data_IF_957261927269
#
_entry.id   IF_957261927269
#
_cell.length_a   1.000
_cell.length_b   1.000
_cell.length_c   1.000
_cell.angle_alpha   90.00
_cell.angle_beta   90.00
_cell.angle_gamma   90.00
#
_symmetry.space_group_name_H-M   'P 1'
#
loop_
_entity.id
_entity.type
_entity.pdbx_description
1 polymer ?
#
# COMPACT_ATOMS: atom_id res chain seq x y z
N UNK A 1 -13.18 -30.43 -27.42
CA UNK A 1 -14.63 -31.20 -26.41
C UNK A 1 -14.20 -30.00 -25.12
N UNK A 2 -15.34 -29.90 -24.74
CA UNK A 2 -15.31 -29.59 -23.32
C UNK A 2 -15.18 -30.76 -22.26
N UNK A 3 -13.77 -30.53 -21.79
CA UNK A 3 -13.19 -31.46 -20.44
C UNK A 3 -14.60 -31.74 -19.40
N UNK A 4 -15.22 -30.86 -19.28
CA UNK A 4 -16.16 -30.87 -18.28
C UNK A 4 -17.50 -30.72 -18.70
N UNK A 5 -18.36 -31.61 -18.44
CA UNK A 5 -19.59 -31.92 -19.14
C UNK A 5 -20.36 -31.01 -18.29
N UNK A 6 -21.82 -31.06 -19.17
CA UNK A 6 -22.77 -29.63 -18.70
C UNK A 6 -23.24 -30.02 -17.37
N UNK A 7 -23.55 -30.94 -17.11
CA UNK A 7 -24.28 -31.55 -15.33
C UNK A 7 -22.92 -30.98 -14.53
N UNK A 8 -21.60 -31.25 -14.33
CA UNK A 8 -20.34 -30.77 -13.75
C UNK A 8 -20.63 -29.59 -13.76
N UNK A 9 -20.81 -28.40 -14.76
CA UNK A 9 -20.95 -27.26 -14.82
C UNK A 9 -21.94 -26.67 -14.18
N UNK A 10 -23.01 -26.83 -14.44
CA UNK A 10 -24.17 -26.52 -13.56
C UNK A 10 -23.75 -26.63 -12.19
N UNK A 11 -23.33 -27.93 -11.88
CA UNK A 11 -23.22 -27.75 -10.08
C UNK A 11 -21.97 -27.20 -9.76
N UNK A 12 -20.70 -26.72 -10.51
CA UNK A 12 -20.06 -25.51 -10.13
C UNK A 12 -20.64 -24.58 -10.08
N UNK A 13 -21.60 -24.28 -11.04
CA UNK A 13 -22.22 -22.61 -11.09
C UNK A 13 -22.26 -22.54 -10.01
N UNK A 14 -23.68 -23.43 -9.45
CA UNK A 14 -24.25 -23.67 -7.98
C UNK A 14 -23.19 -23.48 -6.81
N UNK A 15 -22.23 -24.20 -6.63
CA UNK A 15 -21.61 -24.37 -5.60
C UNK A 15 -20.44 -22.44 -5.58
N UNK A 16 -20.13 -22.27 -7.11
CA UNK A 16 -19.89 -20.70 -7.12
C UNK A 16 -20.75 -19.70 -6.52
N UNK A 17 -21.83 -19.77 -6.57
CA UNK A 17 -23.03 -18.77 -6.10
C UNK A 17 -23.11 -19.05 -4.92
N UNK A 18 -22.92 -20.05 -4.21
CA UNK A 18 -23.06 -20.49 -2.53
C UNK A 18 -21.83 -19.81 -2.50
N UNK A 19 -20.74 -20.15 -2.21
CA UNK A 19 -19.23 -19.45 -2.32
C UNK A 19 -19.15 -17.97 -2.28
N UNK A 20 -19.94 -17.39 -3.07
CA UNK A 20 -20.62 -15.77 -3.11
C UNK A 20 -20.99 -15.06 -2.22
N UNK A 21 -22.40 -16.34 -1.47
CA UNK A 21 -23.23 -15.64 -0.95
C UNK A 21 -23.23 -15.96 0.83
N UNK A 22 -22.00 -16.31 0.81
CA UNK A 22 -21.58 -16.80 2.07
C UNK A 22 -20.95 -15.65 3.01
N UNK A 23 -21.72 -15.55 4.08
CA UNK A 23 -21.32 -13.88 5.09
C UNK A 23 -20.04 -14.93 5.54
N UNK A 24 -19.56 -15.85 5.82
CA UNK A 24 -18.18 -16.21 6.86
C UNK A 24 -16.85 -16.26 5.41
N UNK A 25 -16.53 -14.74 5.28
CA UNK A 25 -15.11 -15.08 4.21
C UNK A 25 -14.18 -16.03 3.95
N UNK A 26 -13.98 -17.43 5.07
CA UNK A 26 -13.07 -18.29 5.23
C UNK A 26 -14.16 -19.59 4.59
N UNK A 27 -15.31 -19.81 4.97
CA UNK A 27 -16.03 -20.41 3.88
C UNK A 27 -16.29 -20.30 2.53
N UNK A 28 -16.67 -18.92 2.10
CA UNK A 28 -16.26 -18.83 0.85
C UNK A 28 -15.30 -19.41 0.17
N UNK A 29 -14.05 -18.80 0.52
CA UNK A 29 -12.77 -19.14 -0.04
C UNK A 29 -12.32 -20.76 0.24
N UNK A 30 -12.92 -21.38 1.18
CA UNK A 30 -13.05 -23.05 1.44
C UNK A 30 -13.14 -23.69 -0.09
N UNK A 31 -14.47 -22.87 -0.15
CA UNK A 31 -15.65 -23.44 -1.13
C UNK A 31 -15.23 -23.33 -3.12
N UNK A 32 -14.47 -21.54 -3.29
CA UNK A 32 -13.79 -21.86 -4.27
C UNK A 32 -12.03 -22.46 -4.52
N UNK A 33 -11.75 -22.54 -3.25
CA UNK A 33 -10.72 -23.83 -3.28
C UNK A 33 -10.93 -25.23 -3.56
N UNK A 34 -12.06 -25.48 -3.08
CA UNK A 34 -12.96 -26.91 -3.81
C UNK A 34 -13.03 -26.87 -4.92
N UNK A 35 -13.80 -25.98 -5.62
CA UNK A 35 -13.78 -25.56 -6.99
C UNK A 35 -12.62 -25.56 -8.16
N UNK A 36 -11.46 -25.00 -7.23
CA UNK A 36 -10.43 -24.98 -8.32
C UNK A 36 -9.52 -26.30 -8.28
N UNK A 37 -9.41 -27.13 -7.11
CA UNK A 37 -8.80 -28.31 -7.23
C UNK A 37 -10.30 -29.61 -7.53
N UNK A 38 -11.67 -29.03 -7.67
CA UNK A 38 -12.47 -29.90 -8.55
C UNK A 38 -12.02 -30.05 -10.18
N UNK A 39 -11.69 -28.64 -11.06
CA UNK A 39 -11.34 -28.14 -12.13
C UNK A 39 -10.06 -29.15 -12.80
N UNK A 40 -9.24 -28.26 -11.19
CA UNK A 40 -7.60 -28.97 -11.61
C UNK A 40 -7.76 -30.56 -11.75
N UNK A 41 -8.62 -31.26 -10.88
CA UNK A 41 -8.06 -33.14 -10.97
C UNK A 41 -9.10 -33.41 -12.74
N UNK A 42 -9.91 -32.39 -13.17
CA UNK A 42 -10.41 -32.79 -14.29
C UNK A 42 -9.88 -32.41 -15.45
N UNK A 43 -9.30 -31.30 -15.66
CA UNK A 43 -8.19 -30.95 -16.58
C UNK A 43 -6.50 -31.81 -16.45
N UNK A 44 -6.40 -32.57 -15.33
CA UNK A 44 -5.81 -33.35 -15.50
C UNK A 44 -4.11 -32.36 -15.18
N UNK A 45 -4.23 -31.54 -14.03
CA UNK A 45 -3.08 -30.33 -14.13
C UNK A 45 -3.06 -29.36 -15.24
N UNK A 46 -3.79 -29.89 -16.14
CA UNK A 46 -3.24 -28.64 -17.15
C UNK A 46 -3.50 -27.19 -17.01
N UNK A 47 -2.87 -25.96 -16.84
CA UNK A 47 -2.78 -24.76 -16.31
C UNK A 47 -3.45 -24.29 -17.32
N UNK A 48 -3.96 -23.88 -18.50
CA UNK A 48 -4.40 -23.61 -19.47
C UNK A 48 -5.83 -23.48 -19.83
N UNK A 49 -6.12 -25.25 -19.22
CA UNK A 49 -7.60 -25.97 -19.64
C UNK A 49 -8.33 -25.69 -18.16
N UNK A 50 -7.77 -25.39 -17.11
CA UNK A 50 -8.07 -24.99 -15.45
C UNK A 50 -8.18 -23.51 -15.91
N UNK A 51 -7.32 -22.49 -16.64
CA UNK A 51 -8.00 -21.18 -16.12
C UNK A 51 -9.14 -20.83 -17.14
N UNK A 52 -8.68 -21.71 -18.39
CA UNK A 52 -10.25 -21.25 -19.37
C UNK A 52 -11.75 -22.14 -19.23
N UNK A 53 -11.96 -22.96 -18.50
CA UNK A 53 -12.67 -23.60 -17.58
C UNK A 53 -13.23 -22.13 -16.50
N UNK A 54 -12.61 -22.05 -15.60
CA UNK A 54 -12.32 -21.12 -14.52
C UNK A 54 -13.38 -19.60 -15.58
N UNK A 55 -12.71 -19.44 -16.42
CA UNK A 55 -12.77 -18.49 -17.02
C UNK A 55 -14.78 -18.27 -17.59
N UNK A 56 -14.36 -19.66 -18.39
CA UNK A 56 -16.16 -19.81 -18.97
C UNK A 56 -17.42 -20.81 -17.37
N UNK A 57 -17.10 -20.49 -16.63
CA UNK A 57 -17.71 -20.52 -15.30
C UNK A 57 -18.15 -18.77 -14.57
N UNK A 58 -16.86 -18.26 -14.97
CA UNK A 58 -17.09 -16.99 -14.24
C UNK A 58 -18.12 -16.31 -15.47
N UNK A 59 -17.81 -16.58 -16.56
CA UNK A 59 -19.08 -15.54 -17.59
C UNK A 59 -20.15 -16.67 -17.71
N UNK A 60 -20.17 -17.90 -17.26
CA UNK A 60 -21.78 -18.17 -16.98
C UNK A 60 -22.27 -17.78 -15.43
N UNK A 61 -21.72 -17.30 -14.89
CA UNK A 61 -22.31 -16.33 -13.06
C UNK A 61 -22.47 -15.30 -13.72
N UNK A 62 -21.87 -14.49 -14.52
CA UNK A 62 -22.35 -13.31 -15.39
C UNK A 62 -23.22 -13.09 -15.75
N UNK A 63 -24.20 -14.51 -16.54
CA UNK A 63 -25.27 -14.50 -17.33
C UNK A 63 -26.68 -15.18 -15.68
N UNK A 64 -26.16 -15.89 -15.02
CA UNK A 64 -26.92 -15.97 -14.18
C UNK A 64 -27.16 -14.74 -12.60
N UNK A 65 -26.60 -13.95 -12.68
CA UNK A 65 -26.43 -12.96 -11.62
C UNK A 65 -25.77 -12.12 -11.49
N UNK A 66 -25.11 -11.28 -11.09
CA UNK A 66 -24.37 -9.94 -11.27
C UNK A 66 -23.05 -9.99 -11.47
N UNK A 67 -22.60 -9.22 -12.39
CA UNK A 67 -21.75 -8.67 -12.54
C UNK A 67 -20.20 -9.11 -11.45
N UNK A 68 -20.91 -7.87 -10.76
CA UNK A 68 -20.15 -7.86 -9.15
C UNK A 68 -19.38 -9.00 -8.56
N UNK A 69 -20.72 -10.45 -8.84
CA UNK A 69 -19.99 -11.22 -8.39
C UNK A 69 -19.35 -12.15 -8.85
N UNK A 70 -19.42 -11.87 -10.30
CA UNK A 70 -18.64 -12.63 -11.59
C UNK A 70 -17.13 -12.30 -10.57
N UNK A 71 -16.92 -10.96 -10.70
CA UNK A 71 -16.10 -10.06 -10.66
C UNK A 71 -14.73 -10.80 -9.42
N UNK A 72 -15.59 -11.02 -8.46
CA UNK A 72 -15.32 -11.54 -6.80
C UNK A 72 -14.69 -12.68 -7.59
N UNK A 73 -15.53 -13.67 -8.00
CA UNK A 73 -15.40 -14.91 -8.29
C UNK A 73 -13.92 -15.31 -8.77
N UNK A 74 -13.55 -14.10 -9.83
CA UNK A 74 -12.17 -14.16 -10.49
C UNK A 74 -11.67 -13.71 -9.98
N UNK A 75 -11.09 -12.99 -9.23
CA UNK A 75 -10.25 -12.41 -7.97
C UNK A 75 -10.54 -13.54 -7.08
N UNK A 76 -10.99 -14.02 -6.68
CA UNK A 76 -10.91 -15.50 -5.37
C UNK A 76 -9.89 -16.37 -5.82
N UNK A 77 -10.74 -16.83 -7.44
CA UNK A 77 -9.94 -18.13 -7.48
C UNK A 77 -8.65 -17.98 -7.96
N UNK A 78 -8.27 -16.78 -8.89
CA UNK A 78 -7.13 -16.12 -9.02
C UNK A 78 -5.75 -16.37 -8.01
N UNK A 79 -6.32 -15.91 -6.97
CA UNK A 79 -5.72 -15.96 -5.86
C UNK A 79 -5.23 -17.11 -4.92
N UNK A 80 -6.26 -17.83 -5.07
CA UNK A 80 -6.17 -19.45 -4.88
C UNK A 80 -5.27 -20.14 -5.73
N UNK A 81 -5.40 -19.85 -7.18
CA UNK A 81 -4.55 -20.71 -7.93
C UNK A 81 -3.06 -20.20 -7.54
N UNK A 82 -2.70 -19.02 -7.47
CA UNK A 82 -1.39 -18.67 -6.70
C UNK A 82 -1.08 -19.08 -6.13
N UNK A 83 -2.03 -19.23 -5.06
CA UNK A 83 -1.57 -20.31 -3.69
C UNK A 83 -1.22 -21.22 -3.99
N UNK A 84 -2.04 -22.06 -4.43
CA UNK A 84 -1.39 -23.47 -5.20
C UNK A 84 -0.44 -23.85 -6.08
N UNK A 85 -0.37 -23.26 -6.66
CA UNK A 85 1.21 -22.68 -7.15
C UNK A 85 2.17 -22.61 -6.10
N UNK A 86 2.05 -21.51 -5.39
CA UNK A 86 3.49 -21.65 -4.49
C UNK A 86 3.35 -22.56 -3.45
N UNK A 87 2.45 -23.33 -3.56
CA UNK A 87 2.75 -24.58 -2.46
C UNK A 87 3.21 -25.72 -2.90
N UNK A 88 2.99 -26.06 -3.96
CA UNK A 88 3.68 -27.26 -5.35
C UNK A 88 4.85 -26.64 -5.48
N UNK A 89 5.38 -25.45 -5.29
CA UNK A 89 6.80 -25.00 -5.74
C UNK A 89 7.64 -25.26 -4.26
N UNK A 90 7.16 -25.08 -3.44
CA UNK A 90 7.43 -25.26 -1.51
C UNK A 90 7.48 -26.65 -1.63
N UNK A 91 6.87 -27.74 -1.71
CA UNK A 91 6.60 -29.32 -1.94
C UNK A 91 7.71 -29.40 -2.32
N UNK A 92 7.69 -28.98 -3.89
CA UNK A 92 8.80 -29.32 -4.36
C UNK A 92 10.30 -29.40 -4.31
N UNK A 93 10.36 -27.98 -3.69
CA UNK A 93 11.50 -27.47 -2.67
C UNK A 93 12.03 -28.79 -1.52
N UNK A 94 10.92 -28.96 -0.69
CA UNK A 94 11.67 -29.74 0.41
C UNK A 94 11.61 -31.53 -0.43
N UNK A 95 11.31 -31.63 -1.35
CA UNK A 95 11.44 -33.34 -1.20
C UNK A 95 12.87 -33.35 -2.54
N UNK A 96 13.31 -32.50 -2.66
CA UNK A 96 14.79 -32.71 -3.48
C UNK A 96 14.51 -32.56 -4.69
N UNK A 97 13.52 -32.18 -5.28
CA UNK A 97 12.99 -32.20 -6.87
C UNK A 97 13.67 -31.00 -6.83
N UNK A 98 14.60 -30.49 -7.08
CA UNK A 98 15.20 -29.09 -7.70
C UNK A 98 14.45 -29.21 -9.25
N UNK A 99 13.50 -28.12 -8.87
CA UNK A 99 12.64 -27.21 -10.02
C UNK A 99 13.92 -27.24 -11.08
N UNK A 100 13.52 -27.75 -12.21
CA UNK A 100 14.17 -27.86 -13.90
C UNK A 100 14.22 -25.93 -13.44
N UNK A 101 15.65 -25.08 -13.76
CA UNK A 101 15.29 -23.90 -14.45
C UNK A 101 14.37 -23.27 -15.03
N UNK A 102 13.40 -22.42 -14.80
CA UNK A 102 12.68 -22.30 -15.71
C UNK A 102 13.03 -21.22 -17.07
N UNK A 103 13.16 -22.02 -18.13
CA UNK A 103 14.03 -21.47 -19.07
C UNK A 103 13.90 -19.95 -19.05
N UNK A 104 15.31 -19.53 -18.52
CA UNK A 104 15.00 -17.92 -18.92
C UNK A 104 14.77 -17.55 -20.21
N UNK A 105 13.65 -16.39 -20.36
CA UNK A 105 12.93 -16.68 -21.23
C UNK A 105 14.34 -15.93 -22.32
N UNK A 106 14.99 -16.87 -23.36
CA UNK A 106 15.94 -16.33 -24.17
C UNK A 106 15.81 -15.13 -24.83
N UNK A 107 16.53 -14.35 -24.56
CA UNK A 107 16.34 -12.55 -25.01
C UNK A 107 15.46 -12.68 -26.59
N UNK A 108 14.50 -12.61 -26.23
CA UNK A 108 13.76 -11.96 -27.92
C UNK A 108 14.58 -11.62 -28.27
N UNK A 109 15.51 -11.83 -29.72
CA UNK A 109 16.48 -11.07 -30.62
C UNK A 109 15.63 -9.37 -30.78
N UNK A 110 16.13 -8.45 -30.17
CA UNK A 110 15.31 -7.40 -30.67
C UNK A 110 15.22 -7.28 -31.93
N UNK A 111 13.53 -6.66 -32.16
CA UNK A 111 13.32 -6.62 -33.63
C UNK A 111 14.55 -5.43 -34.64
N UNK A 112 15.19 -6.05 -35.54
CA UNK A 112 16.39 -5.02 -36.34
C UNK A 112 15.28 -4.43 -36.40
N UNK A 113 16.52 -2.84 -35.92
CA UNK A 113 15.36 -1.61 -36.11
C UNK A 113 14.90 -1.56 -37.62
N UNK A 114 13.85 -1.60 -38.04
CA UNK A 114 12.78 -0.87 -39.22
C UNK A 114 14.14 0.18 -39.77
N UNK A 115 14.15 0.14 -40.93
CA UNK A 115 15.17 1.61 -41.76
C UNK A 115 14.53 2.48 -41.55
N UNK A 116 14.50 3.77 -41.15
CA UNK A 116 14.14 4.93 -41.61
C UNK A 116 13.55 5.20 -42.63
N UNK A 117 12.53 5.90 -42.24
CA UNK A 117 11.91 6.48 -43.93
C UNK A 117 12.81 7.31 -44.74
N UNK A 118 12.98 6.99 -45.79
CA UNK A 118 14.10 7.87 -46.86
C UNK A 118 12.74 9.50 -46.50
N UNK A 119 13.56 10.03 -46.44
CA UNK A 119 13.25 11.82 -46.65
C UNK A 119 12.70 12.14 -47.71
N UNK A 120 11.70 12.13 -48.27
CA UNK A 120 10.90 12.84 -48.99
C UNK A 120 11.60 14.24 -49.44
N UNK A 121 12.12 14.58 -51.03
CA UNK A 121 12.63 15.45 -51.31
C UNK A 121 11.60 17.58 -51.22
N UNK A 122 12.62 18.17 -50.60
CA UNK A 122 11.28 19.32 -50.23
C UNK A 122 11.37 20.37 -51.51
N UNK A 123 10.05 20.44 -51.43
CA UNK A 123 9.28 21.51 -52.10
C UNK A 123 9.76 22.69 -52.07
N UNK A 124 9.99 23.05 -53.71
CA UNK A 124 10.06 24.56 -53.98
C UNK A 124 9.56 25.92 -53.38
N UNK A 125 10.42 26.89 -53.17
CA UNK A 125 9.71 27.96 -52.14
C UNK A 125 8.54 29.17 -53.21
N UNK A 126 7.68 28.96 -52.23
CA UNK A 126 6.56 30.04 -52.68
C UNK A 126 7.05 31.61 -52.47
N UNK A 127 6.70 32.37 -54.12
CA UNK A 127 6.79 33.44 -54.11
C UNK A 127 6.68 34.62 -53.31
N UNK A 128 7.31 35.71 -52.75
CA UNK A 128 7.11 36.84 -51.71
C UNK A 128 5.76 37.12 -52.22
N UNK A 129 4.58 37.77 -51.08
CA UNK A 129 3.70 39.16 -51.41
C UNK A 129 4.11 40.40 -51.82
N UNK A 130 3.87 41.22 -52.41
CA UNK A 130 3.90 42.59 -52.84
C UNK A 130 3.34 42.99 -51.85
N UNK A 131 4.15 44.69 -51.57
CA UNK A 131 3.57 45.38 -50.72
C UNK A 131 2.57 46.38 -51.56
N UNK A 132 1.02 46.67 -51.09
CA UNK A 132 0.45 47.94 -51.24
C UNK A 132 0.37 48.95 -50.34
N UNK A 133 0.01 50.11 -50.70
CA UNK A 133 0.19 51.32 -49.58
C UNK A 133 -0.76 51.49 -48.83
N UNK A 134 -1.56 52.41 -48.20
CA UNK A 134 -2.60 53.27 -47.85
C UNK A 134 -3.73 53.99 -48.26
N UNK A 135 -4.60 54.00 -48.12
CA UNK A 135 -5.69 55.11 -48.40
C UNK A 135 -6.40 55.35 -47.20
N UNK A 136 -6.44 56.27 -47.16
CA UNK A 136 -7.14 56.54 -46.38
C UNK A 136 -9.29 56.58 -46.20
N UNK A 137 -9.54 57.54 -45.35
CA UNK A 137 -11.18 58.07 -45.45
C UNK A 137 -12.50 57.26 -44.71
N UNK A 138 -13.18 57.57 -44.07
CA UNK A 138 -14.22 57.75 -43.15
C UNK A 138 -15.22 56.98 -42.43
N UNK A 139 -15.42 57.44 -41.43
CA UNK A 139 -16.84 57.55 -40.80
C UNK A 139 -18.50 57.85 -41.26
N UNK A 140 -19.00 57.44 -41.34
CA UNK A 140 -19.96 58.09 -40.20
C UNK A 140 -21.17 56.87 -39.57
N UNK A 141 -21.50 56.71 -38.55
CA UNK A 141 -22.43 56.72 -37.85
C UNK A 141 -24.00 56.15 -38.72
N UNK A 142 -24.59 55.74 -38.13
CA UNK A 142 -26.04 55.50 -37.42
C UNK A 142 -27.22 54.50 -37.63
N UNK A 143 -28.44 54.14 -36.89
CA UNK A 143 -28.98 53.62 -36.68
C UNK A 143 -29.91 52.89 -37.51
N UNK A 144 -30.53 51.74 -37.49
CA UNK A 144 -32.61 51.38 -37.62
C UNK A 144 -32.94 49.45 -38.09
N UNK A 145 -32.90 49.08 -37.32
CA UNK A 145 -34.05 47.95 -37.24
C UNK A 145 -35.37 48.55 -37.88
N UNK A 146 -35.99 47.58 -38.66
CA UNK A 146 -36.25 46.22 -39.12
C UNK A 146 -37.26 46.42 -40.50
N UNK A 147 -38.46 45.48 -40.59
CA UNK A 147 -38.07 43.72 -40.48
C UNK A 147 -38.66 42.75 -41.45
N UNK A 148 -38.67 41.54 -40.89
CA UNK A 148 -39.48 40.84 -41.58
C UNK A 148 -38.98 39.61 -42.78
N UNK A 149 -39.21 38.44 -42.82
CA UNK A 149 -40.07 37.30 -43.26
C UNK A 149 -39.47 36.48 -44.51
N UNK A 150 -38.57 35.50 -45.03
CA UNK A 150 -39.67 34.24 -45.27
C UNK A 150 -38.72 33.01 -45.51
N UNK A 151 -38.68 31.50 -44.47
CA UNK A 151 -39.21 30.49 -44.99
C UNK A 151 -37.97 29.93 -45.62
N UNK A 152 -37.42 29.15 -45.52
CA UNK A 152 -37.48 27.27 -45.45
C UNK A 152 -36.40 26.90 -44.40
N UNK A 153 -36.85 25.69 -43.98
CA UNK A 153 -35.67 24.32 -43.91
C UNK A 153 -35.26 23.74 -42.96
N UNK A 154 -35.79 23.04 -41.69
CA UNK A 154 -34.79 22.00 -41.01
C UNK A 154 -34.18 20.98 -41.37
N UNK A 155 -33.52 19.89 -40.75
CA UNK A 155 -32.86 19.89 -39.24
C UNK A 155 -31.70 19.15 -39.61
N UNK A 156 -30.37 19.23 -38.64
CA UNK A 156 -30.38 18.55 -37.17
C UNK A 156 -28.78 18.65 -36.50
N UNK A 157 -28.80 19.60 -35.59
CA UNK A 157 -28.53 18.58 -34.27
C UNK A 157 -27.21 17.76 -34.41
N UNK A 158 -25.75 17.94 -33.46
CA UNK A 158 -25.78 18.60 -32.26
C UNK A 158 -25.82 17.78 -31.09
N UNK A 159 -25.26 17.22 -30.47
CA UNK A 159 -24.24 17.31 -29.67
C UNK A 159 -23.71 16.23 -28.84
N UNK A 160 -22.54 16.59 -28.20
CA UNK A 160 -21.71 16.01 -26.89
C UNK A 160 -22.60 16.53 -25.44
N UNK A 161 -22.58 15.74 -24.28
CA UNK A 161 -21.93 16.37 -23.20
C UNK A 161 -21.31 15.42 -22.45
N UNK A 162 -19.77 15.93 -21.71
CA UNK A 162 -19.49 16.20 -20.42
C UNK A 162 -20.00 16.04 -19.66
N UNK A 163 -18.69 16.03 -18.59
CA UNK A 163 -18.56 15.26 -17.41
C UNK A 163 -18.98 16.21 -16.54
N UNK A 164 -19.67 15.58 -15.37
CA UNK A 164 -19.98 15.87 -13.76
C UNK A 164 -19.64 15.20 -13.12
N UNK A 165 -19.00 15.77 -11.74
CA UNK A 165 -18.28 15.44 -10.76
C UNK A 165 -19.29 15.48 -9.75
N UNK A 166 -19.65 14.56 -8.72
CA UNK A 166 -20.29 14.82 -7.40
C UNK A 166 -19.72 14.05 -5.87
N UNK A 167 -19.49 15.17 -5.67
CA UNK A 167 -18.83 14.45 -4.02
C UNK A 167 -20.04 14.52 -3.43
N UNK A 168 -20.43 13.03 -2.40
CA UNK A 168 -21.33 13.90 -1.38
C UNK A 168 -20.47 12.99 0.14
N UNK A 169 -20.14 14.02 1.22
CA UNK A 169 -20.51 13.67 2.97
C UNK A 169 -21.36 13.53 3.43
N UNK A 170 -21.54 12.38 4.54
CA UNK A 170 -22.67 12.38 5.24
C UNK A 170 -22.18 12.13 6.63
N UNK A 171 -21.97 12.90 7.15
CA UNK A 171 -21.79 12.39 9.16
C UNK A 171 -23.27 12.53 9.32
N UNK A 172 -22.68 10.92 10.42
CA UNK A 172 -24.05 11.29 11.80
C UNK A 172 -23.56 10.62 12.94
N UNK A 173 -23.86 11.99 14.48
CA UNK A 173 -23.23 11.52 15.40
C UNK A 173 -24.75 11.29 16.31
N UNK A 174 -24.79 10.25 17.14
CA UNK A 174 -25.53 10.36 18.42
C UNK A 174 -24.73 9.27 19.51
N UNK A 175 -24.13 10.23 20.24
CA UNK A 175 -24.37 9.81 21.94
C UNK A 175 -24.99 8.82 22.28
N UNK A 176 -24.01 8.34 22.84
CA UNK A 176 -24.63 7.93 25.08
C UNK A 176 -23.38 7.44 25.85
N UNK A 177 -23.14 8.44 26.45
CA UNK A 177 -22.85 8.62 27.92
C UNK A 177 -23.09 7.32 28.55
N UNK A 178 -22.39 6.89 29.62
CA UNK A 178 -23.10 5.81 30.92
C UNK A 178 -21.72 5.94 31.99
N UNK A 179 -21.46 6.76 32.96
CA UNK A 179 -20.78 6.42 33.81
C UNK A 179 -21.05 5.35 34.80
N UNK A 180 -19.93 4.78 35.24
CA UNK A 180 -19.92 3.94 36.03
C UNK A 180 -18.24 4.00 36.93
N UNK A 181 -18.20 5.23 37.63
CA UNK A 181 -16.75 5.04 39.23
C UNK A 181 -17.09 4.04 40.03
N UNK A 182 -16.27 3.31 40.42
CA UNK A 182 -16.09 2.58 41.54
C UNK A 182 -14.73 1.90 42.27
N UNK A 183 -13.72 1.92 43.20
CA UNK A 183 -12.50 1.48 43.58
C UNK A 183 -12.36 0.43 44.06
N UNK A 184 -11.27 -0.49 44.68
CA UNK A 184 -10.89 -0.98 45.44
C UNK A 184 -9.41 -1.10 45.04
N UNK A 185 -8.32 -0.46 46.58
CA UNK A 185 -7.98 -0.77 47.46
C UNK A 185 -7.05 -2.20 47.25
N UNK A 186 -5.84 -1.91 47.31
CA UNK A 186 -4.85 -2.97 47.28
C UNK A 186 -3.62 -2.39 48.31
N UNK A 187 -3.60 -2.88 49.51
CA UNK A 187 -2.70 -2.70 50.74
C UNK A 187 -1.78 -3.10 50.52
N UNK A 188 -0.27 -2.95 50.30
CA UNK A 188 0.99 -3.17 50.48
C UNK A 188 1.65 -2.68 51.41
N UNK A 189 2.42 -3.22 52.90
CA UNK A 189 3.21 -2.69 53.12
C UNK A 189 4.32 -3.48 52.92
N UNK A 190 5.80 -2.35 52.81
CA UNK A 190 6.12 -1.61 53.99
C UNK A 190 7.69 -2.25 53.87
N UNK A 191 8.67 -1.32 53.48
CA UNK A 191 10.02 -1.39 54.00
C UNK A 191 11.00 0.13 53.81
N UNK A 192 11.08 0.71 54.77
CA UNK A 192 12.14 0.77 55.15
C UNK A 192 13.41 1.31 54.20
N UNK A 193 13.71 2.55 54.43
CA UNK A 193 14.97 3.68 54.25
C UNK A 193 15.97 2.63 55.03
N UNK A 194 17.58 3.09 54.56
CA UNK A 194 18.12 3.73 55.21
C UNK A 194 18.82 5.51 54.27
N UNK A 195 18.62 6.55 54.76
CA UNK A 195 19.69 7.54 54.36
C UNK A 195 21.17 7.51 54.12
N UNK A 196 21.81 7.78 53.10
CA UNK A 196 23.34 7.86 53.61
C UNK A 196 23.62 9.03 52.54
N UNK A 197 24.36 9.76 53.00
CA UNK A 197 24.97 11.16 52.91
C UNK A 197 25.61 11.47 51.27
N UNK A 198 25.48 12.04 50.69
CA UNK A 198 26.15 12.73 49.84
C UNK A 198 28.14 13.12 50.27
N UNK A 199 28.75 13.22 49.64
CA UNK A 199 29.77 14.66 49.35
C UNK A 199 30.11 14.53 48.03
N UNK A 200 30.68 15.88 47.70
CA UNK A 200 31.26 16.78 46.62
C UNK A 200 31.61 16.38 45.05
N UNK A 201 31.06 17.56 44.85
CA UNK A 201 31.16 18.83 43.77
C UNK A 201 32.55 18.34 43.13
N UNK A 202 32.66 18.36 42.39
CA UNK A 202 33.91 18.75 41.55
C UNK A 202 33.85 20.49 40.83
N UNK A 203 34.41 21.45 40.88
CA UNK A 203 34.01 22.62 40.44
C UNK A 203 34.51 22.04 38.89
N UNK A 204 34.05 22.83 37.91
CA UNK A 204 34.79 23.48 36.92
C UNK A 204 34.64 24.52 36.64
N UNK A 205 35.04 26.19 37.18
CA UNK A 205 34.53 27.60 37.28
C UNK A 205 35.00 27.89 35.76
N UNK A 206 34.28 29.04 35.15
CA UNK A 206 34.47 30.21 34.30
C UNK A 206 33.71 30.09 32.56
N UNK A 207 33.39 31.40 32.68
CA UNK A 207 33.28 32.36 33.43
C UNK A 207 32.53 33.49 32.47
N UNK A 208 31.49 34.07 33.52
CA UNK A 208 30.38 35.20 33.27
C UNK A 208 30.71 36.26 33.37
N UNK A 209 31.36 36.85 31.99
CA UNK A 209 31.50 38.34 31.77
C UNK A 209 29.95 39.23 31.65
N UNK A 210 30.04 40.02 33.28
CA UNK A 210 28.71 41.28 33.09
C UNK A 210 29.08 42.00 31.54
N UNK A 211 28.19 42.46 30.89
CA UNK A 211 28.23 43.60 30.20
C UNK A 211 27.21 44.55 30.28
N UNK A 212 27.17 46.16 31.40
CA UNK A 212 26.03 47.05 31.49
C UNK A 212 26.16 47.51 30.27
N UNK A 213 24.50 47.97 29.79
CA UNK A 213 24.84 49.13 29.06
C UNK A 213 24.69 48.69 27.55
N UNK A 214 24.12 47.92 26.38
CA UNK A 214 24.45 48.50 25.12
C UNK A 214 23.29 47.81 24.76
N UNK A 215 22.72 49.10 23.79
CA UNK A 215 21.15 49.29 23.27
C UNK A 215 21.80 48.80 22.25
N UNK A 216 21.43 47.30 21.45
CA UNK A 216 21.41 46.59 20.28
C UNK A 216 20.49 46.56 19.35
N UNK A 217 20.08 46.91 18.60
CA UNK A 217 19.34 46.43 17.58
C UNK A 217 18.75 44.74 17.23
N UNK A 218 17.72 44.88 17.26
CA UNK A 218 17.22 43.40 16.99
C UNK A 218 17.71 43.68 15.57
N UNK A 219 18.59 42.95 15.33
CA UNK A 219 19.35 42.49 13.87
C UNK A 219 17.80 41.19 13.84
N UNK A 220 17.16 41.22 12.70
CA UNK A 220 16.09 39.96 12.42
C UNK A 220 17.07 39.05 11.95
N UNK A 221 17.43 38.21 13.12
CA UNK A 221 17.97 36.24 12.96
C UNK A 221 16.94 35.48 11.79
N UNK A 222 17.80 36.02 10.59
CA UNK A 222 16.73 35.26 9.68
C UNK A 222 16.41 33.74 10.25
N UNK A 223 15.41 33.76 11.00
CA UNK A 223 15.28 31.96 11.47
C UNK A 223 15.48 30.97 10.02
N UNK A 224 16.86 30.32 10.50
CA UNK A 224 16.93 28.92 9.89
C UNK A 224 15.94 28.10 10.12
N UNK A 225 14.65 28.03 9.02
CA UNK A 225 13.94 27.19 9.92
C UNK A 225 14.37 26.07 9.27
N UNK A 226 14.92 25.32 10.60
CA UNK A 226 15.25 23.72 10.92
C UNK A 226 14.11 23.18 10.62
N UNK A 227 14.06 22.58 9.19
CA UNK A 227 13.12 21.53 8.75
C UNK A 227 13.37 20.24 9.27
N UNK A 228 12.37 20.40 10.32
CA UNK A 228 12.43 19.03 11.31
C UNK A 228 12.23 17.75 10.23
N UNK A 229 12.76 16.52 10.36
CA UNK A 229 12.60 15.50 9.89
C UNK A 229 11.17 15.16 10.50
N UNK A 230 10.14 14.86 9.14
CA UNK A 230 8.93 13.96 8.94
C UNK A 230 8.48 13.25 10.30
N UNK A 231 9.43 12.45 10.92
CA UNK A 231 9.19 11.19 12.02
C UNK A 231 8.38 11.96 13.00
N UNK A 232 7.89 10.99 13.76
CA UNK A 232 7.33 10.87 14.78
C UNK A 232 8.00 9.72 16.18
N UNK A 233 7.52 8.77 16.43
CA UNK A 233 8.28 7.81 17.45
C UNK A 233 8.70 6.73 16.51
N UNK A 234 10.46 6.43 16.74
CA UNK A 234 10.44 5.28 16.66
C UNK A 234 9.23 4.07 17.25
N UNK A 235 8.51 3.17 16.69
CA UNK A 235 7.65 2.69 16.82
C UNK A 235 8.23 0.79 16.80
N UNK A 236 8.96 0.67 15.87
CA UNK A 236 9.99 -0.77 16.29
C UNK A 236 11.21 -0.95 16.07
N UNK A 237 11.86 -1.61 16.41
CA UNK A 237 13.07 -2.02 15.60
C UNK A 237 13.25 -3.92 15.13
N UNK A 238 13.15 -3.68 13.80
CA UNK A 238 12.84 -4.93 12.94
C UNK A 238 14.13 -5.42 12.77
N UNK A 239 14.33 -6.96 13.33
CA UNK A 239 15.48 -7.49 13.52
C UNK A 239 15.28 -8.78 12.83
N UNK A 240 16.34 -9.33 11.98
CA UNK A 240 16.47 -10.17 11.11
C UNK A 240 17.14 -11.45 12.16
N UNK A 241 17.04 -12.73 11.47
CA UNK A 241 17.11 -13.94 12.61
C UNK A 241 17.31 -15.11 11.61
N UNK A 242 18.46 -15.82 11.86
CA UNK A 242 18.95 -17.01 11.06
C UNK A 242 17.69 -18.13 11.30
N UNK A 243 17.88 -18.41 12.64
CA UNK A 243 16.80 -19.18 13.33
C UNK A 243 15.68 -18.57 14.31
N UNK A 244 14.62 -18.31 13.94
CA UNK A 244 13.39 -17.74 14.06
C UNK A 244 12.98 -18.63 15.84
N UNK A 245 13.28 -19.95 15.87
CA UNK A 245 12.34 -20.44 16.72
C UNK A 245 13.34 -20.08 17.77
N UNK A 246 14.63 -20.48 17.99
CA UNK A 246 15.61 -20.14 19.03
C UNK A 246 16.06 -19.01 19.50
N UNK A 247 15.42 -18.09 18.42
CA UNK A 247 15.80 -16.63 19.10
C UNK A 247 14.34 -16.14 19.56
N UNK A 248 13.23 -16.73 19.61
CA UNK A 248 12.00 -16.01 20.34
C UNK A 248 11.95 -16.79 21.32
N UNK A 249 12.72 -18.23 21.35
CA UNK A 249 12.75 -19.04 22.79
C UNK A 249 13.81 -18.05 23.89
N UNK A 250 15.02 -17.29 23.03
CA UNK A 250 15.82 -16.98 24.07
C UNK A 250 15.12 -15.62 24.53
N UNK A 251 14.21 -14.30 24.03
CA UNK A 251 13.42 -13.77 24.32
C UNK A 251 12.56 -13.75 25.25
N UNK A 252 11.81 -15.19 24.98
CA UNK A 252 10.68 -15.19 26.22
C UNK A 252 11.51 -15.94 27.69
N UNK A 253 12.83 -17.02 27.29
CA UNK A 253 12.87 -17.84 28.10
C UNK A 253 14.32 -17.22 29.20
N UNK A 254 15.20 -16.13 28.72
CA UNK A 254 16.57 -15.64 28.57
C UNK A 254 16.03 -14.79 29.22
N UNK A 255 15.50 -13.10 28.53
CA UNK A 255 15.32 -11.88 28.72
C UNK A 255 14.07 -11.87 29.47
N UNK A 256 13.02 -12.30 29.59
CA UNK A 256 11.49 -12.57 30.35
C UNK A 256 10.89 -11.70 29.48
N UNK A 257 10.97 -10.92 28.01
CA UNK A 257 10.45 -10.22 27.61
C UNK A 257 8.72 -10.36 27.26
N UNK A 258 8.13 -9.85 27.02
CA UNK A 258 7.01 -9.67 27.04
C UNK A 258 6.62 -9.96 25.26
N UNK A 259 5.86 -10.76 25.28
CA UNK A 259 5.53 -11.16 23.97
C UNK A 259 4.02 -10.50 23.53
N UNK A 260 4.06 -9.25 22.69
CA UNK A 260 2.67 -8.56 22.51
C UNK A 260 1.91 -9.05 21.25
N UNK A 261 2.46 -9.96 20.17
CA UNK A 261 1.97 -10.44 19.33
C UNK A 261 2.69 -11.17 18.73
N UNK A 262 2.37 -11.90 17.96
CA UNK A 262 2.85 -13.33 16.90
C UNK A 262 1.94 -13.12 15.53
N UNK A 263 3.02 -13.21 14.56
CA UNK A 263 2.39 -13.34 12.82
C UNK A 263 3.07 -14.75 12.46
N UNK A 264 2.39 -15.77 11.77
CA UNK A 264 2.89 -16.94 11.66
C UNK A 264 1.88 -16.99 10.11
N UNK A 265 1.83 -16.55 9.17
CA UNK A 265 1.13 -16.62 7.79
C UNK A 265 2.55 -16.55 5.90
N UNK A 266 1.90 -16.92 5.06
CA UNK A 266 2.91 -16.80 3.71
C UNK A 266 4.23 -17.30 4.49
N UNK A 267 4.39 -17.87 5.35
CA UNK A 267 6.41 -18.43 5.35
C UNK A 267 7.11 -17.45 5.92
N UNK A 268 6.03 -15.94 6.27
CA UNK A 268 6.44 -14.47 7.24
C UNK A 268 6.47 -15.45 8.38
N UNK A 269 7.43 -15.34 9.42
CA UNK A 269 7.29 -15.62 11.01
C UNK A 269 7.89 -13.93 11.64
N UNK A 270 7.02 -13.66 12.36
CA UNK A 270 7.36 -12.39 12.93
C UNK A 270 7.02 -12.10 14.65
N UNK A 271 7.24 -12.44 15.18
CA UNK A 271 7.06 -12.20 16.47
C UNK A 271 7.42 -10.51 17.43
N UNK A 272 6.53 -10.03 17.90
CA UNK A 272 6.85 -8.55 18.61
C UNK A 272 7.20 -8.79 20.05
N UNK A 273 7.99 -8.07 20.48
CA UNK A 273 8.88 -8.15 21.94
C UNK A 273 8.91 -6.90 22.85
N UNK A 274 8.68 -6.63 23.85
CA UNK A 274 8.45 -5.66 24.47
C UNK A 274 9.46 -5.80 25.57
N UNK A 275 10.84 -5.24 25.55
CA UNK A 275 12.05 -6.05 26.18
C UNK A 275 11.86 -4.03 27.31
N UNK A 276 11.77 -3.04 27.05
CA UNK A 276 12.13 -2.10 28.11
C UNK A 276 10.72 -1.37 27.35
N UNK A 277 11.16 0.05 28.27
CA UNK A 277 10.36 1.39 27.75
C UNK A 277 10.41 1.67 26.49
N UNK A 278 9.41 1.95 25.51
CA UNK A 278 9.95 2.59 24.13
C UNK A 278 9.82 1.32 22.90
N UNK A 279 10.77 1.36 21.85
CA UNK A 279 10.27 0.49 20.99
C UNK A 279 9.83 -1.53 20.59
N UNK A 280 8.98 -1.29 20.38
CA UNK A 280 9.02 -2.93 20.32
C UNK A 280 10.20 -3.53 19.10
N UNK A 281 10.85 -4.73 19.46
CA UNK A 281 11.43 -5.61 18.85
C UNK A 281 10.49 -6.41 18.25
N UNK A 282 10.32 -6.30 17.20
CA UNK A 282 10.21 -7.99 16.13
C UNK A 282 11.55 -8.68 15.57
N UNK A 283 11.21 -9.82 15.68
CA UNK A 283 11.84 -10.47 15.14
C UNK A 283 11.52 -11.45 14.16
N UNK A 284 12.04 -11.75 12.99
CA UNK A 284 11.53 -12.36 11.84
C UNK A 284 12.32 -12.92 11.25
N UNK A 285 12.23 -14.09 10.41
CA UNK A 285 12.42 -15.36 10.01
C UNK A 285 13.13 -14.86 8.60
N UNK A 286 12.13 -13.97 7.51
CA UNK A 286 12.38 -13.62 6.36
C UNK A 286 13.51 -12.34 6.37
N UNK A 287 14.17 -11.64 7.22
CA UNK A 287 15.06 -10.87 7.31
C UNK A 287 16.34 -11.87 7.72
N UNK A 288 17.37 -11.68 7.04
CA UNK A 288 18.78 -11.67 7.15
C UNK A 288 19.25 -11.24 8.43
N UNK A 289 19.91 -12.27 9.11
CA UNK A 289 21.06 -11.96 10.35
C UNK A 289 22.32 -11.87 9.90
N UNK A 290 23.02 -10.62 10.38
CA UNK A 290 22.51 -9.71 11.55
C UNK A 290 22.03 -8.47 10.99
N UNK A 291 21.04 -8.17 11.21
CA UNK A 291 20.26 -6.93 10.86
C UNK A 291 19.34 -6.04 11.51
N UNK A 292 19.09 -4.84 11.11
CA UNK A 292 18.05 -4.29 12.27
C UNK A 292 17.25 -3.29 11.43
N UNK A 293 16.57 -3.41 11.33
CA UNK A 293 15.61 -1.94 10.16
C UNK A 293 14.54 -0.80 11.28
N UNK A 294 15.12 0.22 11.66
CA UNK A 294 14.26 0.82 12.59
C UNK A 294 13.36 1.37 11.75
N UNK A 295 11.82 1.29 12.45
CA UNK A 295 10.63 2.01 12.08
C UNK A 295 9.91 2.77 12.53
N UNK A 296 9.94 3.84 11.68
CA UNK A 296 9.35 5.37 12.13
C UNK A 296 8.24 5.38 11.86
N UNK A 297 7.16 5.92 13.21
CA UNK A 297 5.31 6.24 12.59
C UNK A 297 5.34 7.77 11.76
N UNK A 298 5.02 7.95 10.79
CA UNK A 298 4.03 9.15 10.19
C UNK A 298 3.00 10.12 10.58
N UNK A 299 3.01 11.24 10.35
CA UNK A 299 1.37 11.41 10.12
C UNK A 299 0.24 11.46 9.35
N UNK A 300 1.24 11.14 7.91
CA UNK A 300 0.26 11.28 6.77
C UNK A 300 1.62 10.46 5.91
N UNK A 301 1.46 9.22 5.12
CA UNK A 301 2.66 8.17 4.82
C UNK A 301 2.79 8.79 3.36
N UNK A 302 1.48 9.45 2.77
CA UNK A 302 1.43 9.70 1.31
C UNK A 302 2.36 11.08 1.21
N UNK A 303 2.08 11.65 1.72
CA UNK A 303 2.83 13.27 1.75
C UNK A 303 4.37 12.89 2.71
N UNK A 304 4.55 12.29 3.29
CA UNK A 304 5.63 12.00 3.89
C UNK A 304 6.75 11.64 2.83
N UNK A 305 6.04 10.68 2.06
CA UNK A 305 6.90 10.04 1.21
C UNK A 305 7.35 11.27 -0.06
N UNK A 306 6.25 11.70 -0.31
CA UNK A 306 6.14 13.10 -1.45
C UNK A 306 7.31 13.99 -0.82
N UNK A 307 7.52 14.55 0.17
CA UNK A 307 8.40 15.47 0.63
C UNK A 307 9.64 14.68 0.37
N UNK A 308 9.82 13.06 1.20
CA UNK A 308 11.09 12.48 1.03
C UNK A 308 11.81 13.18 0.30
N UNK A 309 11.01 11.97 -1.32
CA UNK A 309 11.29 11.90 -2.09
C UNK A 309 12.18 13.36 -3.01
N UNK A 310 11.27 14.46 -2.63
CA UNK A 310 12.16 15.72 -3.25
C UNK A 310 13.28 15.97 -2.40
N UNK A 311 13.24 15.54 -1.18
CA UNK A 311 15.04 15.38 -0.42
C UNK A 311 16.07 14.37 -1.31
N UNK A 312 15.49 14.13 -2.15
CA UNK A 312 16.16 12.78 -2.33
C UNK A 312 16.17 11.45 -2.04
N UNK A 313 15.15 11.33 -1.71
CA UNK A 313 14.76 10.22 -1.07
C UNK A 313 14.83 8.85 -1.73
N UNK A 314 15.14 7.70 -2.16
CA UNK A 314 14.74 6.81 -3.04
C UNK A 314 14.44 5.59 -2.11
N UNK A 315 13.23 5.11 -2.90
CA UNK A 315 12.44 4.12 -1.89
C UNK A 315 13.07 2.89 -2.21
N UNK A 316 13.18 1.90 -1.53
CA UNK A 316 14.01 0.40 -1.39
C UNK A 316 12.83 -0.66 -1.97
N UNK A 317 11.86 -0.74 -0.99
CA UNK A 317 10.53 -1.44 -1.11
C UNK A 317 9.52 -0.65 -0.44
N UNK A 318 8.19 -0.73 -1.52
CA UNK A 318 7.27 -0.49 -1.09
C UNK A 318 5.91 -0.02 -2.31
N UNK A 319 5.02 0.19 -1.93
CA UNK A 319 3.81 -0.26 -0.73
C UNK A 319 3.74 -1.26 -0.34
N UNK A 320 3.80 -1.76 1.49
CA UNK A 320 3.66 -2.95 1.76
C UNK A 320 2.60 -3.22 3.06
N UNK A 321 1.83 -3.88 3.18
CA UNK A 321 0.92 -3.88 4.28
C UNK A 321 2.12 -4.41 5.47
N UNK A 322 1.19 -3.46 6.81
CA UNK A 322 1.79 -4.06 8.28
C UNK A 322 0.32 -4.42 9.03
N UNK A 323 0.46 -5.33 10.20
CA UNK A 323 -0.95 -5.02 10.99
C UNK A 323 -0.79 -3.50 11.53
N UNK A 324 -0.32 -2.93 11.66
CA UNK A 324 -0.41 -1.52 11.78
C UNK A 324 -0.92 -0.08 10.99
N UNK A 325 -0.68 -0.92 9.14
CA UNK A 325 -0.82 0.50 8.30
C UNK A 325 -0.28 -0.16 7.07
N UNK A 326 0.02 0.67 6.01
CA UNK A 326 0.82 0.95 5.06
C UNK A 326 2.45 1.29 5.24
N UNK A 327 2.95 0.60 5.01
CA UNK A 327 4.59 1.01 5.25
C UNK A 327 5.45 0.90 3.92
N UNK A 328 6.25 1.73 4.09
CA UNK A 328 7.85 2.17 2.99
C UNK A 328 9.27 2.61 3.46
N UNK A 329 9.94 1.49 2.79
CA UNK A 329 11.33 1.17 2.80
C UNK A 329 12.28 2.00 2.44
N UNK A 330 13.39 2.46 2.41
CA UNK A 330 14.55 3.11 1.94
C UNK A 330 15.70 2.76 2.39
N UNK A 331 16.99 3.42 1.75
CA UNK A 331 18.41 2.87 2.44
C UNK A 331 19.04 4.34 2.54
N UNK A 332 19.23 4.59 3.17
CA UNK A 332 20.85 5.52 3.90
C UNK A 332 21.58 5.65 3.03
N UNK A 333 22.85 6.61 2.47
CA UNK A 333 24.15 6.74 2.17
C UNK A 333 24.43 5.22 2.51
N UNK A 334 24.41 5.24 3.66
CA UNK A 334 25.64 4.00 4.65
C UNK A 334 25.15 2.48 4.03
N UNK A 335 23.55 2.63 3.61
CA UNK A 335 23.17 1.22 2.87
C UNK A 335 22.14 0.71 4.32
N UNK A 336 21.79 1.09 5.17
CA UNK A 336 20.91 0.85 6.80
C UNK A 336 19.94 1.84 5.59
N UNK A 337 19.17 0.51 6.24
CA UNK A 337 17.40 0.30 6.17
C UNK A 337 16.45 0.81 6.73
N UNK A 338 15.76 1.57 6.23
CA UNK A 338 14.84 2.57 7.52
C UNK A 338 13.28 2.37 6.75
N UNK A 339 12.51 2.03 7.53
CA UNK A 339 11.12 2.14 7.75
C UNK A 339 10.43 3.27 8.27
N UNK A 340 9.19 3.84 7.45
CA UNK A 340 8.04 4.53 7.88
C UNK A 340 6.84 3.97 7.86
N UNK A 341 5.99 3.97 8.50
CA UNK A 341 4.41 3.61 8.76
C UNK A 341 3.56 4.55 9.13
N UNK A 342 2.21 4.98 8.82
CA UNK A 342 1.14 5.46 9.06
C UNK A 342 0.22 4.46 10.17
N UNK A 343 0.12 4.78 10.94
CA UNK A 343 -0.74 3.82 11.91
C UNK A 343 -2.22 4.10 11.34
N UNK A 344 -2.82 3.17 11.00
CA UNK A 344 -4.49 3.35 10.73
C UNK A 344 -4.76 3.70 11.66
N UNK A 345 -5.66 4.94 12.04
CA UNK A 345 -6.69 5.03 12.90
C UNK A 345 -7.36 3.95 13.75
N UNK A 346 -7.68 2.60 12.86
CA UNK A 346 -8.66 1.81 13.03
C UNK A 346 -7.98 0.13 13.11
N UNK A 347 -6.06 0.53 13.29
CA UNK A 347 -5.66 -0.27 13.90
C UNK A 347 -5.64 -0.60 15.57
N UNK A 348 -6.22 -1.55 16.29
CA UNK A 348 -6.10 -1.36 17.68
C UNK A 348 -4.96 -2.45 17.52
N UNK A 349 -4.11 -1.35 18.23
CA UNK A 349 -2.78 -1.94 18.74
C UNK A 349 -2.41 -2.98 19.98
N UNK A 350 -3.37 -4.01 20.08
CA UNK A 350 -3.45 -4.84 21.25
C UNK A 350 -4.03 -5.96 20.75
N UNK A 351 -4.43 -6.59 19.43
CA UNK A 351 -4.50 -7.69 18.56
C UNK A 351 -4.83 -7.46 16.98
N UNK A 352 -3.90 -7.87 16.59
CA UNK A 352 -3.61 -7.90 14.99
C UNK A 352 -4.45 -9.07 15.05
N UNK A 353 -6.09 -9.48 15.39
CA UNK A 353 -7.03 -10.55 14.51
C UNK A 353 -6.75 -10.01 13.07
N UNK A 354 -6.79 -11.23 12.75
CA UNK A 354 -6.83 -11.24 11.30
C UNK A 354 -8.42 -11.14 10.68
N UNK A 355 -8.89 -10.57 9.90
CA UNK A 355 -9.91 -10.35 10.06
C UNK A 355 -10.62 -11.42 8.71
N UNK A 356 -9.64 -12.24 8.55
CA UNK A 356 -10.54 -13.60 8.29
C UNK A 356 -10.35 -15.09 9.35
N UNK A 357 -9.95 -14.23 10.15
CA UNK A 357 -10.30 -15.21 11.76
C UNK A 357 -11.80 -14.81 12.01
N UNK A 358 -12.77 -14.79 11.65
CA UNK A 358 -14.31 -14.92 11.64
C UNK A 358 -14.95 -15.19 10.72
#
# INVERSE_FOLDING_TARGET
MAIVDEKQRSALIEKALEAIKESVPENGHKICREIVETISSLCNQNQKEIAQELQTLAKALETSSSENEAFEFKQKTCAIMLEISMEERRKARLHGQAAAPVPVPVPVPAPAATPAPTAAPAAPPTPAPAQETPAAVDTPRREGDPPRNKIIGLPSQTSVPQAGSSSSSSSNSSSSSNFFSSPSTGKIIGASTPAVTDPAAADIAGGAVLNEGGELSQESEGSVETKRPPFKNLAYLYLGTDDYDATVEYYLDVLHAEKVWDFDRFGAKVTAFKVSPGPLLLVSNHRKAPSCQPVFEVDDLSLTIRELKERGFKEQAGPFGTPNGEAYSFLDPGGNSIAIFQVDPDSTDRSYVDPTEY
#
